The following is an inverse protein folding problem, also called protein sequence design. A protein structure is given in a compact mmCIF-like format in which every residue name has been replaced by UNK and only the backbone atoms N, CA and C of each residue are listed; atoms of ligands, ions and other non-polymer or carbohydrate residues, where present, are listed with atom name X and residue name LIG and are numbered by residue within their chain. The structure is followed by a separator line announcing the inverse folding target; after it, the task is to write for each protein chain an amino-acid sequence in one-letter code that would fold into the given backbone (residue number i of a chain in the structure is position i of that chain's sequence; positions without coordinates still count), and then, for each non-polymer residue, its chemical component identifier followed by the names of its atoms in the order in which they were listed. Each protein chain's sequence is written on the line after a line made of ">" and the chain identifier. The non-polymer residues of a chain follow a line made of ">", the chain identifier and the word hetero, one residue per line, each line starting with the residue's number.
data_IF_687022768348
#
_entry.id   IF_687022768348
#
_cell.length_a   1.000
_cell.length_b   1.000
_cell.length_c   1.000
_cell.angle_alpha   90.00
_cell.angle_beta   90.00
_cell.angle_gamma   90.00
#
_symmetry.space_group_name_H-M   'P 1'
#
loop_
_entity.id
_entity.type
_entity.pdbx_description
1 polymer ?
#
# COMPACT_ATOMS: atom_id res chain seq x y z
N UNK A 1 -21.63 5.12 27.84
CA UNK A 1 -20.72 5.96 27.38
C UNK A 1 -19.93 5.14 26.46
N UNK A 2 -19.91 4.93 25.03
CA UNK A 2 -18.86 3.77 24.08
C UNK A 2 -19.39 4.82 22.85
N UNK A 3 -17.94 5.64 23.18
CA UNK A 3 -17.81 6.44 22.13
C UNK A 3 -16.06 5.92 21.73
N UNK A 4 -16.01 4.98 20.96
CA UNK A 4 -14.33 4.34 20.15
C UNK A 4 -14.31 3.67 19.06
N UNK A 5 -15.41 3.54 18.60
CA UNK A 5 -15.03 2.39 17.34
C UNK A 5 -15.23 3.74 16.21
N UNK A 6 -16.01 4.66 15.72
CA UNK A 6 -15.66 5.91 14.20
C UNK A 6 -14.26 6.28 14.32
N UNK A 7 -13.63 6.60 14.94
CA UNK A 7 -12.29 7.30 15.14
C UNK A 7 -11.24 5.87 14.94
N UNK A 8 -11.56 4.69 15.27
CA UNK A 8 -10.42 3.74 14.81
C UNK A 8 -10.35 3.47 13.31
N UNK A 9 -11.71 3.15 12.41
CA UNK A 9 -11.54 3.16 11.32
C UNK A 9 -11.13 4.22 9.87
N UNK A 10 -11.09 5.48 10.69
CA UNK A 10 -10.64 6.64 10.15
C UNK A 10 -9.34 6.42 10.39
N UNK A 11 -8.78 6.61 11.80
CA UNK A 11 -6.95 5.78 11.95
C UNK A 11 -6.54 4.62 11.22
N UNK A 12 -7.14 3.77 11.15
CA UNK A 12 -6.47 2.90 10.13
C UNK A 12 -6.69 3.11 8.48
N UNK A 13 -7.28 3.99 7.95
CA UNK A 13 -7.59 4.13 6.78
C UNK A 13 -6.52 5.40 6.58
N UNK A 14 -6.53 6.56 7.69
CA UNK A 14 -5.30 7.05 7.60
C UNK A 14 -3.82 7.03 7.69
N UNK A 15 -3.61 6.10 8.42
CA UNK A 15 -2.22 5.02 8.55
C UNK A 15 -1.58 4.43 7.12
N UNK A 16 -2.82 3.53 6.77
CA UNK A 16 -2.72 2.68 5.83
C UNK A 16 -2.50 4.08 4.83
N UNK A 17 -2.90 4.92 4.21
CA UNK A 17 -2.68 6.10 3.37
C UNK A 17 -1.18 6.84 3.64
N UNK A 18 -0.81 6.74 4.56
CA UNK A 18 0.45 7.43 4.94
C UNK A 18 1.40 6.31 4.66
N UNK A 19 1.38 4.96 4.67
CA UNK A 19 2.24 3.97 5.06
C UNK A 19 2.45 3.93 3.55
N UNK A 20 1.37 3.67 2.38
CA UNK A 20 1.39 3.40 0.97
C UNK A 20 1.83 4.51 0.49
N UNK A 21 1.56 6.07 0.80
CA UNK A 21 2.50 7.35 0.51
C UNK A 21 4.02 7.17 0.49
N UNK A 22 4.48 6.44 2.06
CA UNK A 22 5.88 6.74 2.08
C UNK A 22 6.50 5.55 1.07
N UNK A 23 6.12 4.30 0.91
CA UNK A 23 6.43 3.18 0.26
C UNK A 23 6.35 3.64 -1.28
N UNK A 24 5.52 4.22 -1.69
CA UNK A 24 5.59 4.58 -3.05
C UNK A 24 6.50 5.52 -3.43
N UNK A 25 6.95 7.17 -2.41
CA UNK A 25 8.19 7.78 -2.68
C UNK A 25 9.49 6.51 -2.42
N UNK A 26 9.22 5.54 -1.62
CA UNK A 26 10.78 4.66 -1.03
C UNK A 26 10.94 3.87 -2.43
N UNK A 27 9.67 3.75 -3.19
CA UNK A 27 9.97 3.07 -4.27
C UNK A 27 10.13 3.45 -5.54
N UNK A 28 10.57 4.72 -5.56
CA UNK A 28 10.81 5.99 -6.87
C UNK A 28 12.22 5.87 -6.27
N UNK A 29 12.84 6.21 -5.05
CA UNK A 29 14.14 5.88 -4.84
C UNK A 29 14.62 5.43 -5.23
N UNK A 30 14.35 3.89 -5.00
CA UNK A 30 14.89 2.98 -5.16
C UNK A 30 14.96 2.34 -6.78
N UNK A 31 13.67 2.73 -7.54
CA UNK A 31 14.15 2.47 -8.78
C UNK A 31 15.18 3.40 -9.28
N UNK A 32 15.22 4.97 -9.11
CA UNK A 32 16.81 5.94 -9.39
C UNK A 32 18.35 5.00 -8.82
N UNK A 33 17.97 4.65 -7.74
CA UNK A 33 19.20 4.04 -6.83
C UNK A 33 19.37 3.05 -7.19
N UNK A 34 18.29 1.78 -7.89
CA UNK A 34 18.87 0.47 -8.19
C UNK A 34 19.02 0.29 -9.46
N UNK A 35 19.25 1.43 -10.34
CA UNK A 35 19.60 1.15 -11.83
C UNK A 35 20.29 0.50 -11.98
N UNK A 36 21.45 0.16 -11.21
CA UNK A 36 22.81 -0.79 -11.51
C UNK A 36 22.51 -1.79 -10.89
N UNK A 37 21.94 -2.28 -9.72
CA UNK A 37 22.10 -3.16 -9.02
C UNK A 37 21.42 -4.38 -9.33
N UNK A 38 21.59 -5.35 -9.35
CA UNK A 38 21.57 -6.79 -9.31
C UNK A 38 19.74 -7.02 -9.65
N UNK A 39 19.29 -8.00 -10.49
CA UNK A 39 17.83 -8.32 -9.80
C UNK A 39 17.25 -9.12 -8.47
N UNK A 40 18.07 -10.20 -8.10
CA UNK A 40 18.22 -10.12 -6.68
C UNK A 40 17.96 -8.92 -5.83
N UNK A 41 19.30 -7.85 -5.76
CA UNK A 41 19.15 -7.22 -4.70
C UNK A 41 18.08 -5.90 -4.68
N UNK A 42 17.67 -5.91 -5.64
CA UNK A 42 16.23 -4.99 -6.07
C UNK A 42 14.84 -5.62 -5.64
N UNK A 43 14.97 -7.31 -5.40
CA UNK A 43 14.00 -7.74 -5.28
C UNK A 43 13.85 -8.01 -3.48
N UNK A 44 14.84 -8.21 -2.95
CA UNK A 44 14.86 -8.03 -1.68
C UNK A 44 15.04 -6.51 -1.20
N UNK A 45 15.54 -5.45 -1.08
CA UNK A 45 15.14 -4.55 -1.17
C UNK A 45 14.01 -3.54 -1.30
N UNK A 46 13.17 -4.04 -2.58
CA UNK A 46 11.54 -4.05 -2.49
C UNK A 46 10.76 -4.77 -1.22
N UNK A 47 11.09 -5.95 -0.78
CA UNK A 47 10.60 -6.82 -0.06
C UNK A 47 10.84 -6.18 0.98
N UNK A 48 11.90 -5.27 1.24
CA UNK A 48 12.09 -4.48 2.82
C UNK A 48 11.09 -3.07 2.65
N UNK A 49 11.26 -2.63 1.86
CA UNK A 49 10.39 -1.47 1.53
C UNK A 49 9.01 -1.59 1.68
N UNK A 50 8.42 -2.49 1.01
CA UNK A 50 6.86 -3.00 0.71
C UNK A 50 6.09 -3.36 2.21
N UNK A 51 7.33 -4.65 2.62
CA UNK A 51 7.02 -5.08 3.96
C UNK A 51 5.62 -5.36 3.69
N UNK A 52 4.97 -5.76 4.78
CA UNK A 52 3.58 -5.95 5.52
C UNK A 52 2.63 -5.45 4.52
N UNK A 53 2.60 -4.25 3.47
CA UNK A 53 1.75 -3.95 2.73
C UNK A 53 1.84 -4.36 1.28
N UNK A 54 3.26 -5.69 0.89
CA UNK A 54 3.07 -6.47 -0.42
C UNK A 54 1.46 -6.83 -1.00
N UNK A 55 0.61 -7.39 -0.13
CA UNK A 55 -1.09 -7.42 -0.75
C UNK A 55 -1.74 -6.60 -1.57
N UNK A 56 -1.32 -5.45 -1.26
CA UNK A 56 -1.55 -4.03 -1.77
C UNK A 56 -1.22 -3.21 -2.97
N UNK A 57 0.11 -3.71 -2.94
CA UNK A 57 0.69 -3.12 -4.54
C UNK A 57 1.34 -4.56 -5.06
N UNK A 58 1.53 -3.82 -6.61
CA UNK A 58 1.96 -4.85 -7.75
C UNK A 58 3.40 -4.34 -7.57
N UNK A 59 4.71 -5.09 -7.45
CA UNK A 59 5.81 -4.23 -8.28
C UNK A 59 6.20 -5.19 -9.44
N UNK A 60 6.91 -4.79 -9.93
CA UNK A 60 7.63 -5.41 -11.32
C UNK A 60 8.66 -4.62 -11.94
N UNK A 61 9.77 -5.43 -11.68
CA UNK A 61 11.16 -5.37 -12.00
C UNK A 61 11.56 -5.42 -13.38
N UNK A 62 12.15 -4.46 -14.32
CA UNK A 62 12.53 -5.13 -15.46
C UNK A 62 13.86 -5.02 -15.23
N UNK A 63 14.09 -5.91 -16.77
CA UNK A 63 15.29 -6.45 -16.77
C UNK A 63 16.78 -5.49 -17.74
N UNK A 64 17.54 -5.57 -16.71
CA UNK A 64 18.72 -4.22 -17.30
C UNK A 64 18.54 -4.34 -18.93
N UNK A 65 18.62 -3.13 -19.81
CA UNK A 65 18.65 -2.95 -20.91
C UNK A 65 17.43 -3.62 -21.92
N UNK A 66 16.48 -4.23 -21.81
CA UNK A 66 15.53 -4.80 -22.41
C UNK A 66 14.11 -3.43 -23.16
N UNK A 67 14.11 -2.22 -21.90
CA UNK A 67 13.46 -1.53 -22.51
C UNK A 67 13.61 -0.17 -21.38
N UNK A 68 13.78 1.22 -22.72
CA UNK A 68 13.37 2.39 -22.15
C UNK A 68 12.42 2.73 -21.01
N UNK A 69 12.72 2.34 -19.85
CA UNK A 69 11.73 2.66 -18.73
C UNK A 69 12.57 2.70 -17.28
N UNK A 70 11.80 2.78 -16.58
CA UNK A 70 11.99 2.96 -15.05
C UNK A 70 12.43 1.30 -14.73
N UNK A 71 13.66 0.86 -13.82
CA UNK A 71 13.83 -0.29 -13.52
C UNK A 71 13.10 -0.90 -12.76
N UNK A 72 11.74 -0.08 -11.58
CA UNK A 72 11.00 -0.59 -10.99
C UNK A 72 10.04 0.13 -11.31
N UNK A 73 9.14 -0.56 -11.42
CA UNK A 73 7.51 0.04 -11.90
C UNK A 73 6.48 -0.54 -11.03
N UNK A 74 5.45 0.35 -10.38
CA UNK A 74 4.89 -0.15 -9.00
C UNK A 74 2.93 -0.16 -9.65
N UNK A 75 2.02 -0.52 -9.13
CA UNK A 75 0.82 -0.29 -9.44
C UNK A 75 -0.01 -0.62 -8.17
N UNK A 76 -1.06 0.08 -7.79
CA UNK A 76 -1.96 -0.76 -6.71
C UNK A 76 -2.96 -1.79 -7.22
N UNK A 77 -3.26 -2.58 -6.01
CA UNK A 77 -3.23 -3.84 -6.22
C UNK A 77 -5.05 -2.88 -5.54
N UNK A 78 -5.60 -3.05 -6.61
CA UNK A 78 -6.97 -2.22 -6.61
C UNK A 78 -8.15 -2.62 -5.78
N UNK A 79 -7.84 -4.07 -6.34
CA UNK A 79 -9.45 -4.72 -5.54
C UNK A 79 -8.97 -5.09 -3.79
N UNK A 80 -7.61 -5.43 -3.81
CA UNK A 80 -7.23 -5.63 -2.21
C UNK A 80 -7.48 -4.00 -1.38
N UNK A 81 -7.72 -3.00 -2.04
CA UNK A 81 -7.43 -1.32 -1.66
C UNK A 81 -8.90 -1.58 -1.64
N UNK A 82 -9.83 -1.60 -2.74
CA UNK A 82 -11.48 -1.91 -2.51
C UNK A 82 -11.83 -2.81 -1.58
N UNK A 83 -11.36 -4.10 -1.08
CA UNK A 83 -11.86 -4.86 -0.03
C UNK A 83 -11.33 -4.07 1.62
N UNK A 84 -9.89 -3.44 1.49
CA UNK A 84 -9.47 -3.13 2.51
C UNK A 84 -10.83 -1.97 3.46
N UNK A 85 -11.00 -0.34 1.83
CA UNK A 85 -12.29 0.19 1.65
C UNK A 85 -13.42 -0.06 2.35
N UNK A 86 -13.98 -1.36 2.08
CA UNK A 86 -15.23 -2.29 2.29
C UNK A 86 -15.30 -2.79 3.59
N UNK A 87 -14.10 -2.62 4.23
CA UNK A 87 -14.00 -3.53 5.84
C UNK A 87 -14.13 -2.36 6.65
N UNK A 88 -13.51 -1.19 6.44
CA UNK A 88 -13.31 0.47 7.21
C UNK A 88 -14.73 0.76 7.45
N UNK A 89 -15.11 0.59 5.80
CA UNK A 89 -16.43 1.31 5.62
C UNK A 89 -17.67 0.41 6.23
N UNK A 90 -17.52 -0.76 5.91
CA UNK A 90 -18.27 -1.63 6.93
C UNK A 90 -18.16 -1.35 8.16
N UNK A 91 -17.04 -0.59 9.33
CA UNK A 91 -16.84 -0.56 10.35
C UNK A 91 -17.49 0.84 10.83
N UNK A 92 -17.03 1.67 9.32
CA UNK A 92 -18.03 2.78 9.64
C UNK A 92 -19.71 3.15 9.47
N UNK A 93 -20.11 2.23 8.76
CA UNK A 93 -22.04 1.72 8.68
C UNK A 93 -22.31 1.03 9.64
N UNK A 94 -21.29 0.04 10.61
CA UNK A 94 -21.95 -0.63 11.45
C UNK A 94 -21.96 0.40 12.64
N UNK A 95 -21.83 1.64 12.60
CA UNK A 95 -22.03 2.51 13.58
C UNK A 95 -23.09 3.37 13.41
N UNK A 96 -24.09 2.74 12.12
CA UNK A 96 -25.05 3.31 11.86
C UNK A 96 -25.94 2.39 11.87
N UNK A 97 -26.24 1.59 12.90
CA UNK A 97 -27.56 0.54 13.60
C UNK A 97 -28.49 1.82 14.08
N UNK A 98 -29.71 1.97 13.51
CA UNK A 98 -30.85 3.11 13.76
C UNK A 98 -31.47 2.60 15.25
N UNK A 99 -31.25 1.94 16.11
CA UNK A 99 -31.74 1.52 17.56
C UNK A 99 -30.93 2.34 18.19
N UNK A 100 -30.80 3.37 18.51
CA UNK A 100 -31.43 4.18 19.63
C UNK A 100 -32.84 4.00 19.95
N UNK A 101 -33.21 3.91 20.94
CA UNK A 101 -34.37 4.01 21.03
C UNK A 101 -35.54 5.18 20.89
#
# INVERSE_FOLDING_TARGET
>A
MVYHNGARGVRESDQRNGALAEITAALGKLSEQGAAWSEAKLHKAIREVVGRWAPYLEVRVTRKGKEKGPRVTWSYHQHALRAAERRDGKFALLVTDPKLS
#
